data_IF_788637030595
#
_entry.id   IF_788637030595
#
_cell.length_a   1.000
_cell.length_b   1.000
_cell.length_c   1.000
_cell.angle_alpha   90.00
_cell.angle_beta   90.00
_cell.angle_gamma   90.00
#
_symmetry.space_group_name_H-M   'P 1'
#
loop_
_entity.id
_entity.type
_entity.pdbx_description
1 polymer ?
#
# COMPACT_ATOMS: atom_id res chain seq x y z
N UNK A 1 11.20 32.38 24.79
CA UNK A 1 11.23 31.65 24.03
C UNK A 1 10.88 32.05 22.39
N UNK A 2 11.40 31.56 21.55
CA UNK A 2 10.56 31.94 19.96
C UNK A 2 9.42 31.24 19.66
N UNK A 3 8.66 31.40 18.79
CA UNK A 3 7.57 30.96 18.29
C UNK A 3 8.19 30.01 17.66
N UNK A 4 7.96 28.66 17.69
CA UNK A 4 7.99 27.71 16.41
C UNK A 4 6.90 26.95 15.69
N UNK A 5 6.19 27.05 14.86
CA UNK A 5 4.91 26.45 14.16
C UNK A 5 5.09 25.08 13.25
N UNK A 6 4.17 24.51 13.46
CA UNK A 6 4.41 22.90 12.70
C UNK A 6 3.33 23.03 12.09
N UNK A 7 3.23 22.99 10.77
CA UNK A 7 2.09 22.81 10.34
C UNK A 7 1.55 21.02 9.16
N UNK A 8 0.76 20.41 9.94
CA UNK A 8 0.69 18.82 9.65
C UNK A 8 -0.27 19.06 9.20
N UNK A 9 -0.23 17.91 8.20
CA UNK A 9 -1.15 17.74 7.17
C UNK A 9 -2.65 17.04 8.02
N UNK A 10 -4.16 17.52 7.81
CA UNK A 10 -5.22 16.74 8.59
C UNK A 10 -5.21 15.27 7.84
N UNK A 11 -5.04 15.20 6.98
CA UNK A 11 -5.52 13.87 6.15
C UNK A 11 -4.39 13.71 4.95
N UNK A 12 -3.73 12.94 5.02
CA UNK A 12 -3.39 11.79 3.69
C UNK A 12 -4.31 11.01 2.81
N UNK A 13 -4.24 11.28 2.08
CA UNK A 13 -5.28 10.62 1.01
C UNK A 13 -4.18 9.32 0.03
N UNK A 14 -4.16 8.41 0.31
CA UNK A 14 -3.52 7.36 -0.39
C UNK A 14 -4.75 6.76 -2.02
N UNK A 15 -4.17 7.34 -3.50
CA UNK A 15 -4.41 6.86 -4.59
C UNK A 15 -3.73 5.79 -4.84
N UNK A 16 -2.59 6.09 -4.60
CA UNK A 16 -1.34 5.26 -5.55
C UNK A 16 -0.75 4.46 -4.57
N UNK A 17 0.55 3.58 -4.67
CA UNK A 17 1.09 2.58 -3.79
C UNK A 17 1.99 3.23 -3.52
N UNK A 18 1.93 5.35 -4.34
CA UNK A 18 3.46 5.89 -3.68
C UNK A 18 2.45 7.59 -3.32
N UNK A 19 2.97 7.88 -2.43
CA UNK A 19 2.23 9.15 -1.86
C UNK A 19 3.10 9.91 -1.32
N UNK A 20 3.00 11.37 -0.98
CA UNK A 20 4.04 12.47 -0.35
C UNK A 20 2.90 12.70 0.68
N UNK A 21 3.85 13.15 1.84
CA UNK A 21 3.12 13.31 2.85
C UNK A 21 4.19 14.90 3.49
N UNK A 22 3.74 15.93 3.37
CA UNK A 22 4.64 17.62 3.55
C UNK A 22 4.15 17.31 4.85
N UNK A 23 5.26 17.75 5.61
CA UNK A 23 5.09 18.80 6.96
C UNK A 23 5.85 19.75 6.76
N UNK A 24 5.22 21.32 7.23
CA UNK A 24 5.72 22.49 6.98
C UNK A 24 6.43 22.81 8.48
N UNK A 25 7.32 23.41 8.77
CA UNK A 25 8.19 24.37 9.87
C UNK A 25 8.51 25.66 9.61
N UNK A 26 8.00 26.81 10.94
CA UNK A 26 8.35 28.11 10.61
C UNK A 26 8.46 28.72 11.87
N UNK A 27 9.55 29.37 11.54
CA UNK A 27 9.97 29.78 12.96
C UNK A 27 10.74 31.45 12.49
N UNK A 28 11.00 32.59 13.33
CA UNK A 28 11.27 33.76 13.16
C UNK A 28 12.97 33.52 13.60
N UNK A 29 12.80 33.12 14.09
CA UNK A 29 14.97 32.57 14.64
C UNK A 29 15.67 31.29 14.15
N UNK A 30 17.34 31.29 14.23
CA UNK A 30 17.42 29.96 13.81
C UNK A 30 17.88 29.26 15.18
N UNK A 31 17.30 28.98 16.18
CA UNK A 31 17.55 28.28 17.88
C UNK A 31 16.74 26.61 17.69
N UNK A 32 16.26 26.77 16.40
CA UNK A 32 15.34 25.46 16.43
C UNK A 32 15.87 24.02 16.06
N UNK A 33 16.30 22.78 16.50
CA UNK A 33 16.91 21.57 15.96
C UNK A 33 15.35 21.01 16.11
N UNK A 34 14.94 20.36 14.99
CA UNK A 34 13.53 19.36 14.60
C UNK A 34 14.30 18.09 14.14
N UNK A 35 14.13 17.05 15.19
CA UNK A 35 14.14 15.73 14.20
C UNK A 35 12.41 14.82 14.24
N UNK A 36 12.17 14.51 13.41
CA UNK A 36 10.88 13.93 12.45
C UNK A 36 11.10 12.79 12.48
N UNK A 37 10.56 11.67 13.68
CA UNK A 37 10.30 10.09 13.13
C UNK A 37 8.78 9.79 12.76
N UNK A 38 9.00 9.40 11.95
CA UNK A 38 7.53 8.97 11.10
C UNK A 38 7.25 7.47 11.15
N UNK A 39 6.46 6.92 11.44
CA UNK A 39 5.73 5.50 11.60
C UNK A 39 4.41 5.56 10.86
N UNK A 40 4.08 5.23 9.69
CA UNK A 40 3.95 4.44 8.64
C UNK A 40 2.57 3.81 9.03
N UNK A 41 1.36 3.91 8.71
CA UNK A 41 0.30 3.12 8.86
C UNK A 41 0.59 1.80 8.49
N UNK A 42 -0.09 0.56 8.94
CA UNK A 42 -0.11 -0.86 8.84
C UNK A 42 -0.16 -1.00 7.21
N UNK A 43 0.89 -1.93 6.64
CA UNK A 43 0.59 -2.09 5.42
C UNK A 43 1.44 -0.87 4.68
N UNK A 44 2.13 0.01 4.68
CA UNK A 44 2.45 1.25 4.36
C UNK A 44 4.46 0.86 5.02
N UNK A 45 5.47 1.40 4.15
CA UNK A 45 6.42 1.80 4.37
C UNK A 45 6.80 3.45 4.45
N UNK A 46 7.75 4.02 4.44
CA UNK A 46 8.17 5.21 4.33
C UNK A 46 9.89 5.31 3.65
N UNK A 47 10.06 5.82 2.83
CA UNK A 47 11.70 5.48 2.12
C UNK A 47 12.69 6.36 2.68
N UNK A 48 11.92 7.37 4.07
CA UNK A 48 13.30 7.86 4.99
C UNK A 48 12.10 7.70 5.95
N UNK A 49 12.95 7.22 7.56
CA UNK A 49 12.08 6.55 8.62
C UNK A 49 11.94 7.70 9.78
N UNK A 50 13.35 8.84 9.15
CA UNK A 50 13.55 10.21 10.43
C UNK A 50 14.34 11.66 8.92
N UNK A 51 13.53 12.65 9.48
CA UNK A 51 14.43 13.63 8.86
C UNK A 51 14.39 15.00 10.24
N UNK A 52 15.78 15.43 10.04
CA UNK A 52 16.86 16.38 10.90
C UNK A 52 16.92 17.74 9.76
N UNK A 53 16.54 18.88 10.63
CA UNK A 53 16.42 19.84 10.02
C UNK A 53 16.18 21.18 10.81
N UNK A 54 17.62 22.03 10.77
CA UNK A 54 17.72 23.40 11.44
C UNK A 54 16.38 24.29 10.66
N UNK A 55 15.68 24.68 11.52
CA UNK A 55 15.25 25.90 11.14
C UNK A 55 15.88 27.57 11.44
N UNK A 56 15.52 28.22 10.12
CA UNK A 56 16.53 29.56 10.81
C UNK A 56 15.72 30.81 9.76
N UNK A 57 14.48 31.43 10.58
CA UNK A 57 14.09 32.20 9.65
C UNK A 57 13.60 32.28 8.36
N UNK A 58 13.41 30.78 8.04
CA UNK A 58 12.82 30.37 6.65
C UNK A 58 12.00 29.28 7.06
N UNK A 59 11.04 28.96 5.91
CA UNK A 59 10.22 28.15 5.46
C UNK A 59 10.74 26.69 5.23
N UNK A 60 10.66 25.50 6.21
CA UNK A 60 11.42 24.26 6.05
C UNK A 60 10.37 23.47 5.86
N UNK A 61 10.16 22.45 4.78
CA UNK A 61 9.18 21.76 4.48
C UNK A 61 10.21 20.18 4.65
N UNK A 62 9.23 18.93 5.17
CA UNK A 62 10.16 17.83 5.18
C UNK A 62 8.85 17.26 4.17
N UNK A 63 9.84 16.01 3.63
CA UNK A 63 8.61 15.71 2.48
C UNK A 63 9.64 14.35 2.20
N UNK A 64 8.63 13.10 2.52
CA UNK A 64 9.22 11.94 2.85
C UNK A 64 7.68 10.94 1.27
N UNK A 65 8.15 9.92 0.64
CA UNK A 65 7.39 9.27 0.10
C UNK A 65 6.63 7.66 0.86
N UNK A 66 5.53 7.99 1.13
CA UNK A 66 4.82 6.67 1.86
C UNK A 66 4.89 5.23 0.79
N UNK A 67 5.07 4.35 0.65
CA UNK A 67 5.21 3.37 -0.48
C UNK A 67 4.05 2.05 0.40
N UNK A 68 2.66 2.06 -0.28
CA UNK A 68 1.75 1.60 0.38
C UNK A 68 1.36 -0.31 -0.24
N UNK A 69 1.31 -1.60 0.50
CA UNK A 69 1.03 -2.48 -0.23
C UNK A 69 -0.95 -2.21 0.23
N UNK A 70 -1.26 -2.05 -0.73
CA UNK A 70 -3.26 -1.43 -0.17
C UNK A 70 -3.98 -2.94 -0.45
N UNK A 71 -3.20 -3.97 -0.37
CA UNK A 71 -4.28 -5.49 0.11
C UNK A 71 -3.47 -5.52 1.29
N UNK A 72 -2.47 -5.25 1.91
CA UNK A 72 -2.84 -5.15 3.50
C UNK A 72 -2.85 -4.08 4.20
N UNK A 73 -2.64 -2.79 4.01
CA UNK A 73 -3.74 -1.79 4.11
C UNK A 73 -5.04 -2.34 3.98
N UNK A 74 -5.92 -2.59 3.18
CA UNK A 74 -7.20 -3.19 3.04
C UNK A 74 -7.69 -3.76 4.16
N UNK A 75 -6.71 -4.72 4.54
CA UNK A 75 -6.83 -6.24 5.34
C UNK A 75 -7.37 -6.27 6.79
N UNK A 76 -6.55 -4.96 7.96
CA UNK A 76 -7.07 -4.35 8.75
C UNK A 76 -8.57 -4.06 9.42
N UNK A 77 -9.52 -4.68 8.86
CA UNK A 77 -11.14 -4.71 9.07
C UNK A 77 -11.74 -5.69 7.99
N UNK A 78 -12.03 -6.66 8.70
CA UNK A 78 -12.86 -7.79 7.95
C UNK A 78 -11.99 -8.14 6.70
N UNK A 79 -11.64 -9.64 6.27
CA UNK A 79 -10.83 -10.18 5.03
C UNK A 79 -11.65 -10.41 3.06
N UNK A 80 -11.03 -8.90 2.79
CA UNK A 80 -11.37 -9.18 1.75
C UNK A 80 -9.98 -8.97 0.74
N UNK A 81 -9.66 -9.84 -0.22
CA UNK A 81 -8.71 -10.01 -0.82
C UNK A 81 -8.88 -8.49 -1.73
N UNK A 82 -7.40 -8.48 -2.23
CA UNK A 82 -7.39 -7.36 -3.34
C UNK A 82 -6.29 -7.56 -4.56
N UNK A 83 -7.25 -7.28 -5.57
CA UNK A 83 -6.64 -7.17 -7.13
C UNK A 83 -6.94 -5.96 -7.55
N UNK A 84 -6.32 -5.61 -8.24
CA UNK A 84 -6.39 -4.27 -8.73
C UNK A 84 -7.04 -3.56 -10.30
N UNK A 85 -6.77 -2.11 -9.84
CA UNK A 85 -7.33 -1.40 -10.99
C UNK A 85 -9.17 -1.04 -11.12
N UNK A 86 -8.77 0.05 -11.91
CA UNK A 86 -10.39 0.58 -12.06
C UNK A 86 -11.68 0.07 -11.23
N UNK A 87 -12.70 1.01 -10.29
CA UNK A 87 -13.05 2.60 -9.90
C UNK A 87 -13.33 2.36 -8.99
N UNK A 88 -13.67 3.56 -8.16
CA UNK A 88 -14.06 3.64 -7.08
C UNK A 88 -14.92 3.16 -5.43
N UNK A 89 -14.64 2.79 -4.86
CA UNK A 89 -15.21 2.31 -3.43
C UNK A 89 -15.02 2.81 -1.88
N UNK A 90 -15.14 2.01 -1.47
CA UNK A 90 -15.20 2.98 0.24
C UNK A 90 -13.68 3.24 0.68
N UNK A 91 -13.27 4.21 1.43
CA UNK A 91 -12.40 4.68 2.07
C UNK A 91 -12.48 3.92 3.23
N UNK A 92 -11.25 3.48 2.82
CA UNK A 92 -10.86 2.91 4.75
C UNK A 92 -9.64 4.08 5.55
N UNK A 93 -10.03 4.16 6.94
CA UNK A 93 -9.34 4.89 7.59
C UNK A 93 -8.11 4.15 8.33
N UNK A 94 -6.79 4.79 8.57
CA UNK A 94 -5.76 4.07 9.04
C UNK A 94 -4.90 5.17 9.77
N UNK A 95 -4.02 5.08 11.00
CA UNK A 95 -3.68 6.02 11.48
C UNK A 95 -2.11 6.19 11.29
N UNK A 96 -1.71 7.13 10.39
CA UNK A 96 -0.08 7.53 10.84
C UNK A 96 0.35 8.47 11.98
N UNK A 97 1.42 8.09 12.56
CA UNK A 97 2.16 9.00 13.43
C UNK A 97 3.06 9.30 13.33
N UNK A 98 3.61 11.18 13.31
CA UNK A 98 4.79 11.09 13.41
C UNK A 98 5.37 12.15 14.69
N UNK A 99 6.35 11.48 15.21
CA UNK A 99 6.86 11.81 16.37
C UNK A 99 8.15 12.54 16.56
N UNK A 100 7.79 14.14 17.28
CA UNK A 100 8.64 15.50 16.63
C UNK A 100 9.95 15.19 17.98
N UNK A 101 11.13 14.82 18.26
CA UNK A 101 11.77 15.41 19.16
C UNK A 101 12.43 17.44 18.47
N UNK A 102 12.15 18.16 19.59
CA UNK A 102 12.40 19.73 19.24
C UNK A 102 13.29 19.74 20.10
N UNK A 103 14.66 20.51 19.86
CA UNK A 103 15.40 21.45 20.51
C UNK A 103 15.38 23.21 20.58
N UNK A 104 15.05 23.16 21.42
CA UNK A 104 15.19 24.84 21.68
C UNK A 104 16.28 25.48 22.37
N UNK A 105 17.28 25.89 21.70
CA UNK A 105 19.05 26.34 21.68
C UNK A 105 18.58 27.98 22.51
N UNK A 106 17.37 28.42 22.20
CA UNK A 106 17.61 30.44 22.02
C UNK A 106 17.90 30.96 24.30
N UNK A 107 18.08 30.05 24.73
CA UNK A 107 18.82 30.43 26.12
C UNK A 107 20.28 29.99 26.38
N UNK A 108 20.97 29.11 25.49
CA UNK A 108 22.51 29.35 25.37
C UNK A 108 22.89 27.78 25.72
N UNK A 109 21.48 26.99 26.46
CA UNK A 109 21.64 25.63 27.11
C UNK A 109 20.22 25.13 26.07
N UNK A 110 20.56 23.96 25.14
CA UNK A 110 19.33 23.64 24.82
C UNK A 110 18.56 22.70 25.22
N UNK A 111 16.95 23.01 25.38
CA UNK A 111 16.21 21.92 25.97
C UNK A 111 15.21 21.70 25.02
N UNK A 112 14.99 19.71 25.35
CA UNK A 112 14.41 19.20 24.70
C UNK A 112 12.60 18.82 24.60
N UNK A 113 12.29 18.88 24.03
CA UNK A 113 10.51 18.84 23.98
C UNK A 113 10.40 17.64 22.73
N UNK A 114 9.02 17.07 23.54
CA UNK A 114 8.70 15.58 22.70
C UNK A 114 7.35 16.12 22.25
N UNK A 115 7.04 16.08 21.18
CA UNK A 115 5.97 16.31 20.09
C UNK A 115 5.20 14.97 19.36
N UNK A 116 3.76 14.87 19.68
CA UNK A 116 3.62 13.86 19.11
C UNK A 116 1.84 14.42 18.38
N UNK A 117 2.63 13.99 16.89
CA UNK A 117 0.69 13.89 15.99
C UNK A 117 0.12 12.69 15.21
N UNK A 118 -0.85 12.51 15.37
CA UNK A 118 -1.85 11.42 14.58
C UNK A 118 -2.39 12.37 13.71
N UNK A 119 -2.20 11.51 11.84
CA UNK A 119 -2.71 12.02 11.17
C UNK A 119 -3.23 10.92 10.32
N UNK A 120 -4.61 11.14 10.14
CA UNK A 120 -5.76 10.27 8.97
C UNK A 120 -5.30 9.93 7.92
N UNK A 121 -4.89 8.38 7.56
CA UNK A 121 -4.54 8.40 5.78
C UNK A 121 -5.90 7.48 5.64
N UNK A 122 -6.52 8.21 4.72
CA UNK A 122 -7.67 7.98 3.87
C UNK A 122 -7.65 7.16 2.49
N UNK A 123 -7.11 5.53 2.92
CA UNK A 123 -7.33 4.59 1.54
C UNK A 123 -8.33 4.19 0.35
N UNK A 124 -8.38 4.64 -0.14
CA UNK A 124 -9.37 4.21 -1.88
C UNK A 124 -9.94 3.41 -2.09
N UNK A 125 -10.06 1.87 -1.42
CA UNK A 125 -9.94 0.44 -1.93
C UNK A 125 -11.49 0.39 -2.67
N UNK A 126 -11.00 -0.34 -3.59
CA UNK A 126 -11.86 -0.97 -4.42
C UNK A 126 -12.91 -2.05 -4.05
N UNK A 127 -14.02 -2.10 -4.03
CA UNK A 127 -15.08 -3.32 -4.48
C UNK A 127 -14.99 -4.43 -5.22
N UNK A 128 -14.41 -5.25 -5.21
CA UNK A 128 -14.65 -7.02 -6.03
C UNK A 128 -15.89 -7.04 -6.16
N UNK A 129 -16.12 -7.27 -7.26
CA UNK A 129 -17.51 -8.01 -8.09
C UNK A 129 -17.02 -9.37 -7.14
N UNK A 130 -18.25 -10.25 -6.77
CA UNK A 130 -18.54 -11.64 -6.03
C UNK A 130 -17.82 -12.43 -7.20
N UNK A 131 -16.50 -12.64 -6.84
CA UNK A 131 -16.17 -13.64 -8.08
C UNK A 131 -16.41 -15.25 -7.93
N UNK A 132 -16.53 -15.98 -8.53
CA UNK A 132 -17.10 -17.56 -8.45
C UNK A 132 -16.15 -18.13 -7.77
N UNK A 133 -15.75 -17.98 -6.14
CA UNK A 133 -14.96 -18.70 -5.67
C UNK A 133 -14.84 -20.35 -6.21
N UNK A 134 -14.30 -20.99 -6.56
CA UNK A 134 -14.27 -22.46 -6.76
C UNK A 134 -13.76 -22.93 -4.81
N UNK A 135 -14.83 -23.78 -4.17
CA UNK A 135 -14.28 -24.41 -3.11
C UNK A 135 -13.53 -25.79 -3.58
N UNK A 136 -12.60 -25.74 -3.67
CA UNK A 136 -11.63 -26.52 -3.95
C UNK A 136 -10.85 -27.36 -2.61
N UNK A 137 -11.37 -28.33 -1.80
CA UNK A 137 -11.14 -28.83 -0.50
C UNK A 137 -9.34 -28.90 -1.05
N UNK A 138 -8.42 -28.52 -0.50
CA UNK A 138 -6.87 -28.29 -0.43
C UNK A 138 -6.20 -27.17 -1.36
N UNK A 139 -6.81 -26.77 -2.09
CA UNK A 139 -6.55 -25.95 -3.46
C UNK A 139 -5.68 -26.70 -4.41
N UNK A 140 -6.19 -25.87 -5.66
CA UNK A 140 -5.80 -26.71 -6.76
C UNK A 140 -3.62 -25.99 -6.75
N UNK A 141 -3.70 -27.47 -7.63
CA UNK A 141 -1.62 -27.72 -7.23
C UNK A 141 -1.15 -26.53 -8.04
N UNK A 142 -2.04 -26.12 -9.48
CA UNK A 142 -1.31 -25.68 -10.32
C UNK A 142 -2.62 -24.66 -10.97
N UNK A 143 -1.96 -23.42 -12.02
CA UNK A 143 -3.17 -23.00 -12.68
C UNK A 143 -3.66 -23.97 -13.31
N UNK A 144 -3.29 -24.86 -13.98
CA UNK A 144 -4.13 -25.55 -15.09
C UNK A 144 -4.72 -26.41 -14.25
N UNK A 145 -4.59 -27.32 -12.65
CA UNK A 145 -5.59 -27.50 -12.58
C UNK A 145 -6.68 -26.87 -12.07
N UNK A 146 -6.09 -25.82 -11.82
CA UNK A 146 -7.84 -24.42 -11.10
C UNK A 146 -8.72 -24.98 -12.41
N UNK A 147 -7.96 -24.16 -13.72
CA UNK A 147 -8.81 -23.83 -14.85
C UNK A 147 -9.40 -25.46 -15.43
N UNK A 148 -9.41 -26.69 -15.01
CA UNK A 148 -9.41 -27.76 -15.37
C UNK A 148 -10.81 -28.43 -14.77
N UNK A 149 -10.89 -27.52 -13.56
CA UNK A 149 -11.49 -28.06 -12.06
C UNK A 149 -12.57 -27.03 -12.54
N UNK A 150 -12.64 -25.45 -13.20
CA UNK A 150 -14.01 -25.10 -13.84
C UNK A 150 -14.43 -25.74 -14.95
N UNK A 151 -13.65 -25.97 -15.78
CA UNK A 151 -14.26 -26.55 -17.05
C UNK A 151 -14.86 -28.13 -17.24
N UNK A 152 -14.02 -28.51 -16.14
CA UNK A 152 -14.50 -29.76 -15.87
C UNK A 152 -13.69 -30.86 -16.66
N UNK A 153 -13.95 -32.19 -15.86
CA UNK A 153 -12.95 -33.22 -16.58
C UNK A 153 -12.64 -33.74 -18.08
N UNK A 154 -13.88 -33.12 -18.50
CA UNK A 154 -13.97 -33.24 -19.82
C UNK A 154 -13.08 -32.37 -21.31
N UNK A 155 -13.23 -31.15 -20.49
CA UNK A 155 -12.47 -30.37 -20.89
C UNK A 155 -11.55 -30.58 -22.03
N UNK A 156 -11.83 -29.85 -23.34
CA UNK A 156 -10.12 -30.27 -24.32
C UNK A 156 -9.53 -29.28 -24.03
N UNK A 157 -7.94 -30.02 -23.95
CA UNK A 157 -6.63 -29.28 -23.68
C UNK A 157 -6.40 -28.14 -24.35
N UNK A 158 -7.56 -27.65 -25.31
CA UNK A 158 -7.21 -26.07 -26.30
C UNK A 158 -8.03 -25.27 -25.58
N UNK A 159 -9.22 -25.35 -25.28
CA UNK A 159 -10.34 -24.71 -24.17
C UNK A 159 -9.42 -24.62 -22.75
N UNK A 160 -8.78 -25.39 -22.58
CA UNK A 160 -8.11 -25.39 -20.98
C UNK A 160 -6.51 -24.32 -21.49
N UNK A 161 -6.47 -24.27 -22.44
CA UNK A 161 -5.05 -23.58 -22.91
C UNK A 161 -5.77 -22.20 -23.43
N UNK A 162 -6.75 -21.69 -23.92
CA UNK A 162 -7.26 -20.31 -24.30
C UNK A 162 -7.44 -20.11 -22.48
N UNK A 163 -8.41 -20.50 -21.37
CA UNK A 163 -8.62 -20.38 -20.06
C UNK A 163 -7.52 -19.83 -19.48
N UNK A 164 -6.47 -20.78 -19.32
CA UNK A 164 -5.31 -20.65 -18.37
C UNK A 164 -4.73 -18.91 -19.14
N UNK A 165 -4.44 -19.30 -20.56
CA UNK A 165 -4.09 -17.89 -21.29
C UNK A 165 -5.24 -16.63 -20.96
N UNK A 166 -5.95 -17.03 -20.92
CA UNK A 166 -7.28 -15.39 -20.00
C UNK A 166 -6.79 -14.87 -18.87
N UNK A 167 -7.37 -15.94 -18.17
CA UNK A 167 -7.02 -15.88 -16.20
C UNK A 167 -5.13 -15.09 -16.38
N UNK A 168 -4.38 -16.12 -17.45
CA UNK A 168 -3.26 -15.34 -17.04
C UNK A 168 -2.70 -14.08 -17.46
N UNK A 169 -3.16 -13.51 -18.59
CA UNK A 169 -3.45 -11.68 -19.36
C UNK A 169 -4.26 -10.97 -17.66
N UNK A 170 -5.34 -11.46 -17.29
CA UNK A 170 -6.46 -11.36 -16.44
C UNK A 170 -5.52 -10.81 -15.22
N UNK A 171 -4.97 -11.33 -14.63
CA UNK A 171 -3.94 -11.75 -13.37
C UNK A 171 -2.75 -11.23 -13.47
N UNK A 172 -2.10 -10.86 -14.26
CA UNK A 172 -1.01 -10.49 -14.93
C UNK A 172 0.26 -11.32 -14.29
N UNK A 173 0.18 -12.80 -14.59
CA UNK A 173 0.68 -14.20 -14.32
C UNK A 173 1.71 -14.34 -16.05
N UNK A 174 2.39 -13.98 -15.59
CA UNK A 174 3.70 -14.45 -16.83
C UNK A 174 3.87 -15.99 -16.67
N UNK A 175 3.39 -16.80 -18.43
CA UNK A 175 3.21 -17.87 -18.83
C UNK A 175 4.27 -17.93 -20.06
N UNK A 176 5.92 -18.24 -19.67
CA UNK A 176 6.75 -17.81 -20.70
C UNK A 176 6.34 -18.82 -22.26
N UNK A 177 6.03 -20.13 -21.68
CA UNK A 177 5.70 -21.12 -22.93
C UNK A 177 4.27 -20.44 -24.23
N UNK A 178 4.02 -19.44 -23.39
CA UNK A 178 2.80 -19.02 -24.22
C UNK A 178 2.99 -17.44 -24.40
N UNK A 179 3.89 -16.88 -24.29
CA UNK A 179 4.96 -15.80 -24.40
C UNK A 179 3.92 -14.68 -23.41
N UNK A 180 3.13 -14.66 -22.68
CA UNK A 180 2.53 -14.03 -21.81
C UNK A 180 3.20 -13.13 -20.44
N UNK A 181 3.81 -12.00 -20.63
CA UNK A 181 3.94 -11.27 -19.44
C UNK A 181 3.62 -10.84 -18.55
N UNK A 182 4.12 -10.94 -17.18
CA UNK A 182 3.67 -10.64 -16.14
C UNK A 182 3.99 -10.70 -14.66
N UNK A 183 3.22 -9.90 -14.03
CA UNK A 183 4.38 -9.83 -12.64
C UNK A 183 4.46 -11.37 -11.57
N UNK A 184 4.12 -12.05 -11.63
CA UNK A 184 3.70 -13.65 -10.93
C UNK A 184 4.32 -14.36 -12.04
N UNK A 185 5.35 -15.54 -11.96
CA UNK A 185 5.55 -16.48 -12.72
C UNK A 185 4.75 -17.89 -12.22
N UNK A 186 3.64 -18.44 -13.08
CA UNK A 186 2.74 -19.23 -13.35
C UNK A 186 3.49 -20.82 -12.11
N UNK A 187 4.63 -21.13 -12.66
CA UNK A 187 5.43 -22.17 -11.78
C UNK A 187 5.61 -21.66 -10.68
N UNK A 188 5.32 -20.83 -9.83
CA UNK A 188 5.70 -20.72 -8.45
C UNK A 188 4.67 -19.71 -7.87
N UNK A 189 3.61 -20.20 -8.49
CA UNK A 189 2.02 -19.64 -7.80
C UNK A 189 1.45 -20.97 -6.86
N UNK A 190 0.85 -20.31 -5.44
CA UNK A 190 1.05 -20.78 -4.43
C UNK A 190 -0.73 -21.39 -4.34
N UNK A 191 -1.16 -22.14 -3.86
CA UNK A 191 -2.47 -22.81 -3.61
C UNK A 191 -3.59 -21.66 -3.33
N UNK A 192 -3.17 -20.83 -2.38
CA UNK A 192 -4.11 -19.67 -1.61
C UNK A 192 -4.05 -18.45 -2.70
N UNK A 193 -2.76 -18.17 -3.52
CA UNK A 193 -2.85 -17.07 -5.16
C UNK A 193 -3.73 -18.00 -5.44
N UNK A 194 -3.79 -19.28 -5.75
CA UNK A 194 -4.60 -19.90 -7.63
C UNK A 194 -6.67 -20.02 -6.23
N UNK A 195 -6.47 -20.10 -5.35
CA UNK A 195 -7.39 -19.74 -5.04
C UNK A 195 -8.45 -18.57 -4.41
N UNK A 196 -7.11 -17.23 -5.28
CA UNK A 196 -7.93 -15.95 -4.92
C UNK A 196 -7.97 -15.44 -5.86
N UNK A 197 -7.61 -16.32 -7.35
CA UNK A 197 -7.75 -15.30 -8.63
C UNK A 197 -9.50 -15.14 -9.22
N UNK A 198 -9.04 -14.05 -10.38
CA UNK A 198 -10.87 -13.91 -10.95
C UNK A 198 -10.39 -15.24 -11.62
N UNK A 199 -11.61 -15.86 -11.88
CA UNK A 199 -11.72 -16.84 -12.92
C UNK A 199 -13.32 -16.03 -13.68
N UNK A 200 -13.46 -14.94 -14.24
CA UNK A 200 -14.88 -14.18 -14.54
C UNK A 200 -14.48 -14.92 -16.01
N UNK A 201 -13.44 -15.00 -16.88
CA UNK A 201 -13.44 -14.95 -18.53
C UNK A 201 -12.38 -16.33 -19.07
N UNK A 202 -13.37 -17.81 -17.95
CA UNK A 202 -13.20 -19.02 -18.47
C UNK A 202 -14.68 -19.42 -19.23
N UNK A 203 -15.78 -18.83 -19.13
CA UNK A 203 -16.37 -19.10 -20.21
C UNK A 203 -16.38 -18.97 -21.64
#
# INVERSE_FOLDING_TARGET
GSLLEILEPSVIDIFETTEYAPFTYESADDFWNIVTNFVPPVGCTSDIPSISTLVSNELKAAVFTLTCDLTVAASTSVATQVAAVGSFGKLKKGIAQANFQIQDCSGGSCKEHNRKSEIKAEFKVKKEKKVKKIKVNGGPASLWDAVRSLLGVDASSASIGTAVRNIAEQNSISIPEFGIRGLFDSRRLSPLFLGGLDYSDVE
#
